data_IF_655121261844
#
_entry.id   IF_655121261844
#
_cell.length_a   1.000
_cell.length_b   1.000
_cell.length_c   1.000
_cell.angle_alpha   90.00
_cell.angle_beta   90.00
_cell.angle_gamma   90.00
#
_symmetry.space_group_name_H-M   'P 1'
#
loop_
_entity.id
_entity.type
_entity.pdbx_description
1 polymer ?
#
# COMPACT_ATOMS: atom_id res chain seq x y z
N UNK A 1 13.84 -3.55 14.14
CA UNK A 1 12.78 -3.32 15.01
C UNK A 1 12.32 -3.60 16.70
N UNK A 2 12.13 -2.34 16.64
CA UNK A 2 11.80 -2.35 18.47
C UNK A 2 10.64 -3.56 18.94
N UNK A 3 10.78 -4.23 20.14
CA UNK A 3 9.65 -4.94 19.77
C UNK A 3 8.11 -4.43 20.38
N UNK A 4 8.46 -3.29 20.88
CA UNK A 4 7.28 -2.34 21.30
C UNK A 4 6.52 -1.92 19.99
N UNK A 5 6.87 -1.54 18.85
CA UNK A 5 6.55 -0.94 17.73
C UNK A 5 6.14 -2.66 17.18
N UNK A 6 6.45 -3.48 17.30
CA UNK A 6 6.16 -4.57 16.34
C UNK A 6 4.75 -4.96 17.47
N UNK A 7 5.07 -5.07 18.00
CA UNK A 7 3.81 -5.71 18.79
C UNK A 7 2.79 -4.90 18.80
N UNK A 8 2.79 -3.24 18.88
CA UNK A 8 1.85 -2.35 18.68
C UNK A 8 1.09 -2.35 17.14
N UNK A 9 1.73 -2.74 15.99
CA UNK A 9 1.21 -2.89 14.72
C UNK A 9 0.41 -4.47 14.84
N UNK A 10 1.02 -5.02 14.83
CA UNK A 10 0.51 -6.54 14.79
C UNK A 10 -1.07 -6.27 15.61
N UNK A 11 -1.04 -6.09 17.00
CA UNK A 11 -2.83 -5.65 18.02
C UNK A 11 -3.53 -4.88 16.96
N UNK A 12 -2.91 -3.49 15.97
CA UNK A 12 -4.00 -2.53 15.91
C UNK A 12 -4.67 -3.88 14.06
N UNK A 13 -3.29 -4.14 13.61
CA UNK A 13 -3.63 -4.84 12.33
C UNK A 13 -4.77 -5.72 12.87
N UNK A 14 -4.66 -7.40 13.49
CA UNK A 14 -5.37 -8.51 14.52
C UNK A 14 -6.85 -7.10 14.75
N UNK A 15 -6.96 -6.48 15.53
CA UNK A 15 -8.00 -5.25 16.11
C UNK A 15 -9.21 -4.95 14.61
N UNK A 16 -8.17 -4.72 13.35
CA UNK A 16 -8.63 -4.37 12.25
C UNK A 16 -9.22 -5.52 11.31
N UNK A 17 -8.58 -6.74 11.39
CA UNK A 17 -8.64 -7.92 10.81
C UNK A 17 -10.24 -8.44 11.18
N UNK A 18 -10.15 -8.52 12.87
CA UNK A 18 -11.46 -8.63 13.40
C UNK A 18 -12.67 -8.32 13.52
N UNK A 19 -12.65 -6.74 13.21
CA UNK A 19 -13.77 -5.74 13.54
C UNK A 19 -14.40 -5.68 12.18
N UNK A 20 -13.81 -5.55 11.34
CA UNK A 20 -14.21 -5.70 9.71
C UNK A 20 -14.66 -7.17 9.37
N UNK A 21 -13.96 -7.97 9.65
CA UNK A 21 -14.51 -9.57 9.14
C UNK A 21 -15.76 -9.67 10.19
N UNK A 22 -15.69 -9.25 11.08
CA UNK A 22 -16.86 -9.42 11.96
C UNK A 22 -18.66 -8.95 11.35
N UNK A 23 -18.42 -7.36 11.03
CA UNK A 23 -18.86 -6.41 10.36
C UNK A 23 -19.65 -7.15 9.10
N UNK A 24 -18.73 -8.05 8.42
CA UNK A 24 -18.93 -8.67 6.94
C UNK A 24 -19.44 -9.93 7.33
N UNK A 25 -19.91 -10.44 8.79
CA UNK A 25 -20.54 -11.53 9.00
C UNK A 25 -19.61 -13.16 9.04
N UNK A 26 -18.16 -12.80 8.72
CA UNK A 26 -17.55 -14.05 8.69
C UNK A 26 -17.62 -14.76 9.44
N UNK A 27 -17.83 -14.42 10.59
CA UNK A 27 -18.05 -15.02 12.15
C UNK A 27 -18.81 -13.37 12.74
N UNK A 28 -19.58 -14.19 14.25
CA UNK A 28 -20.06 -13.03 15.42
C UNK A 28 -19.19 -13.26 15.87
N UNK A 29 -19.31 -11.90 16.94
CA UNK A 29 -18.36 -11.92 17.91
C UNK A 29 -19.70 -12.21 19.44
N UNK A 30 -19.41 -12.97 20.15
CA UNK A 30 -20.03 -12.88 21.53
C UNK A 30 -20.00 -12.21 22.50
N UNK A 31 -21.22 -11.71 23.17
CA UNK A 31 -20.89 -10.59 24.33
C UNK A 31 -20.54 -11.51 25.58
N UNK A 32 -19.42 -11.01 26.51
CA UNK A 32 -19.59 -11.86 27.58
C UNK A 32 -20.21 -11.07 28.91
N UNK A 33 -20.47 -9.89 28.17
CA UNK A 33 -20.68 -8.77 29.82
C UNK A 33 -19.60 -7.79 29.34
N UNK A 34 -20.06 -6.51 30.43
CA UNK A 34 -19.52 -5.71 30.61
C UNK A 34 -18.42 -5.14 29.56
N UNK A 35 -18.91 -4.53 28.50
CA UNK A 35 -18.23 -4.97 27.11
C UNK A 35 -17.02 -5.54 26.73
N UNK A 36 -16.90 -6.62 27.09
CA UNK A 36 -15.99 -8.02 26.71
C UNK A 36 -16.49 -8.96 25.52
N UNK A 37 -15.68 -8.98 24.46
CA UNK A 37 -16.44 -9.86 23.77
C UNK A 37 -15.52 -11.34 23.59
N UNK A 38 -16.45 -12.09 22.76
CA UNK A 38 -15.44 -13.47 22.37
C UNK A 38 -15.56 -13.08 20.81
N UNK A 39 -14.48 -14.16 20.11
CA UNK A 39 -14.83 -14.58 18.50
C UNK A 39 -14.03 -16.33 18.45
N UNK A 40 -14.77 -17.29 18.38
CA UNK A 40 -14.55 -18.25 18.81
C UNK A 40 -13.85 -18.83 17.20
N UNK A 41 -12.71 -19.06 16.69
CA UNK A 41 -12.13 -19.48 15.38
C UNK A 41 -12.16 -21.21 15.28
N UNK A 42 -11.58 -21.50 14.13
CA UNK A 42 -11.32 -22.98 14.29
C UNK A 42 -9.27 -23.33 15.34
N UNK A 43 -9.97 -23.91 16.35
CA UNK A 43 -8.48 -24.36 17.28
C UNK A 43 -7.98 -23.17 17.80
N UNK A 44 -8.81 -21.34 18.06
CA UNK A 44 -8.33 -20.29 18.93
C UNK A 44 -9.62 -19.55 19.54
N UNK A 45 -9.34 -18.94 20.37
CA UNK A 45 -10.28 -17.98 20.99
C UNK A 45 -9.64 -16.27 20.69
N UNK A 46 -10.54 -15.49 20.08
CA UNK A 46 -9.92 -13.90 20.74
C UNK A 46 -10.98 -13.52 21.71
N UNK A 47 -10.04 -12.95 22.70
CA UNK A 47 -10.60 -12.01 23.77
C UNK A 47 -10.54 -10.56 23.90
N UNK A 48 -11.34 -9.78 23.91
CA UNK A 48 -10.87 -8.24 23.58
C UNK A 48 -11.76 -7.46 24.00
N UNK A 49 -11.83 -6.17 24.81
CA UNK A 49 -12.83 -5.50 25.31
C UNK A 49 -13.25 -3.95 24.01
N UNK A 50 -14.40 -4.32 23.74
CA UNK A 50 -14.63 -3.04 22.21
C UNK A 50 -16.43 -2.32 22.62
N UNK A 51 -16.70 -1.39 22.21
CA UNK A 51 -17.96 -0.59 21.83
C UNK A 51 -18.31 -1.31 20.66
N UNK A 52 -19.29 -1.37 20.31
CA UNK A 52 -20.69 -2.16 18.81
C UNK A 52 -21.07 -0.82 18.88
N UNK A 53 -20.28 0.08 17.59
CA UNK A 53 -21.04 1.18 16.77
C UNK A 53 -22.68 0.86 16.63
N UNK A 54 -23.10 2.27 15.97
CA UNK A 54 -24.72 2.29 15.77
C UNK A 54 -24.56 1.75 14.29
N UNK A 55 -23.52 1.63 13.40
CA UNK A 55 -23.73 0.71 12.19
C UNK A 55 -23.24 -0.82 11.97
N UNK A 56 -23.13 -1.30 13.93
CA UNK A 56 -22.71 -2.37 14.03
C UNK A 56 -21.31 -2.96 13.92
N UNK A 57 -20.49 -1.86 13.65
CA UNK A 57 -18.95 -2.44 13.27
C UNK A 57 -18.59 -2.06 14.88
N UNK A 58 -17.58 -3.34 15.50
CA UNK A 58 -16.80 -3.33 16.78
C UNK A 58 -15.81 -2.46 16.79
N UNK A 59 -15.53 -1.30 17.64
CA UNK A 59 -14.11 -0.43 18.02
C UNK A 59 -13.55 -1.42 18.62
N UNK A 60 -12.98 -2.06 18.99
CA UNK A 60 -11.64 -2.80 19.28
C UNK A 60 -10.73 -2.27 20.39
N UNK A 61 -10.58 -2.16 21.09
CA UNK A 61 -9.22 -2.10 21.95
C UNK A 61 -7.99 -2.81 21.92
N UNK A 62 -7.30 -2.79 20.64
CA UNK A 62 -6.27 -3.55 20.65
C UNK A 62 -5.30 -3.52 21.65
N UNK A 63 -5.28 -3.46 23.21
CA UNK A 63 -4.48 -3.53 24.20
C UNK A 63 -4.78 -4.87 24.90
N UNK A 64 -6.36 -4.92 24.65
CA UNK A 64 -6.67 -5.70 25.32
C UNK A 64 -6.89 -7.59 24.82
N UNK A 65 -6.49 -7.26 23.19
CA UNK A 65 -6.54 -8.39 22.48
C UNK A 65 -5.34 -9.74 23.37
N UNK A 66 -6.22 -10.67 23.30
CA UNK A 66 -5.91 -11.94 23.86
C UNK A 66 -5.92 -13.31 23.02
N UNK A 67 -5.32 -13.46 22.74
CA UNK A 67 -5.78 -15.51 22.43
C UNK A 67 -5.00 -16.43 22.65
N UNK A 68 -5.65 -16.81 23.59
CA UNK A 68 -5.52 -17.71 24.65
C UNK A 68 -4.11 -17.73 25.28
N UNK A 69 -2.66 -18.23 25.02
CA UNK A 69 -1.36 -17.99 25.44
C UNK A 69 -0.43 -17.34 24.12
N UNK A 70 -0.92 -17.54 23.30
CA UNK A 70 0.00 -17.17 21.68
C UNK A 70 0.24 -15.48 21.91
N UNK A 71 1.21 -15.04 21.29
CA UNK A 71 1.54 -13.80 21.26
C UNK A 71 0.22 -13.16 20.00
N UNK A 72 -0.13 -11.70 20.22
CA UNK A 72 -0.85 -11.13 19.18
C UNK A 72 -0.07 -10.69 18.09
N UNK A 73 -0.37 -11.80 16.93
CA UNK A 73 0.27 -11.49 15.57
C UNK A 73 -0.79 -11.78 14.40
N UNK A 74 -0.70 -10.54 13.38
CA UNK A 74 -1.79 -10.86 12.49
C UNK A 74 -1.11 -12.35 11.64
N UNK A 75 0.04 -12.35 11.65
CA UNK A 75 0.71 -13.98 10.67
C UNK A 75 -0.61 -14.53 11.06
N UNK A 76 -0.68 -15.27 12.82
CA UNK A 76 -1.14 -16.12 13.12
C UNK A 76 -2.80 -16.13 13.09
N UNK A 77 -3.35 -15.32 12.87
CA UNK A 77 -4.64 -14.80 12.65
C UNK A 77 -4.98 -15.42 11.14
N UNK A 78 -3.98 -14.95 10.00
CA UNK A 78 -4.22 -15.23 9.08
C UNK A 78 -4.07 -17.06 8.99
N UNK A 79 -3.52 -17.46 9.63
CA UNK A 79 -3.31 -19.12 9.43
C UNK A 79 -4.75 -19.66 10.21
N UNK A 80 -5.50 -18.81 10.85
CA UNK A 80 -6.74 -19.46 11.35
C UNK A 80 -7.75 -19.35 10.71
N UNK A 81 -7.48 -18.29 9.82
CA UNK A 81 -8.67 -17.70 8.34
C UNK A 81 -8.33 -18.64 7.79
N UNK A 82 -7.52 -19.28 7.39
CA UNK A 82 -6.82 -20.30 6.19
C UNK A 82 -8.82 -21.08 5.59
N UNK A 83 -8.94 -22.28 7.02
CA UNK A 83 -9.97 -22.89 7.03
C UNK A 83 -11.48 -22.51 7.02
N UNK A 84 -11.24 -21.00 7.86
CA UNK A 84 -12.51 -19.81 7.62
C UNK A 84 -13.30 -19.66 6.29
N UNK A 85 -12.31 -19.09 5.95
CA UNK A 85 -11.73 -18.57 4.14
C UNK A 85 -11.62 -19.21 2.92
N UNK A 86 -11.70 -20.71 3.55
CA UNK A 86 -11.42 -22.09 2.31
C UNK A 86 -10.08 -21.64 1.29
N UNK A 87 -9.02 -21.29 1.86
CA UNK A 87 -7.80 -20.57 1.19
C UNK A 87 -7.07 -21.14 1.09
N UNK A 88 -6.60 -21.60 -0.34
CA UNK A 88 -5.61 -22.64 -0.57
C UNK A 88 -3.95 -22.05 -0.17
N UNK A 89 -3.22 -22.52 0.17
CA UNK A 89 -1.84 -22.37 0.48
C UNK A 89 -1.02 -21.58 -0.56
N UNK A 90 -1.23 -21.66 -1.32
CA UNK A 90 -1.15 -20.21 -2.18
C UNK A 90 -1.44 -19.03 -2.20
N UNK A 91 -2.89 -19.34 -1.99
CA UNK A 91 -3.75 -18.08 -1.40
C UNK A 91 -2.96 -17.23 -0.33
N UNK A 92 -2.80 -18.00 0.83
CA UNK A 92 -2.57 -18.03 2.08
C UNK A 92 -1.21 -17.54 1.75
N UNK A 93 -0.02 -17.42 0.87
CA UNK A 93 1.55 -17.21 0.84
C UNK A 93 1.15 -16.08 0.34
N UNK A 94 -0.03 -15.74 -0.48
CA UNK A 94 0.06 -13.93 -1.27
C UNK A 94 -0.38 -13.42 -0.39
N UNK A 95 -1.35 -13.64 0.80
CA UNK A 95 -1.69 -12.53 1.59
C UNK A 95 -0.96 -12.80 2.94
N UNK A 96 -0.09 -13.34 2.69
CA UNK A 96 1.46 -12.93 3.67
C UNK A 96 2.10 -11.90 3.66
N UNK A 97 2.86 -12.02 1.67
CA UNK A 97 3.22 -10.77 1.77
C UNK A 97 2.28 -9.53 1.77
N UNK A 98 0.86 -9.26 1.18
CA UNK A 98 0.26 -8.47 1.55
C UNK A 98 0.52 -7.81 2.75
N UNK A 99 0.24 -8.85 3.86
CA UNK A 99 0.22 -9.00 5.25
C UNK A 99 1.67 -8.16 5.70
N UNK A 100 2.77 -8.55 5.43
CA UNK A 100 3.92 -8.03 5.76
C UNK A 100 3.96 -7.14 5.10
N UNK A 101 3.66 -6.20 3.60
CA UNK A 101 3.57 -5.37 3.28
C UNK A 101 2.87 -4.45 4.14
N UNK A 102 2.21 -4.69 4.44
CA UNK A 102 1.33 -3.97 5.40
C UNK A 102 1.88 -3.48 6.71
N UNK A 103 2.46 -4.51 7.26
CA UNK A 103 3.05 -4.46 8.98
C UNK A 103 4.55 -3.33 8.71
N UNK A 104 5.17 -3.85 7.15
CA UNK A 104 6.11 -2.31 7.07
C UNK A 104 5.85 -1.06 6.91
N UNK A 105 5.16 -1.24 5.56
CA UNK A 105 4.36 0.38 6.09
C UNK A 105 3.96 1.27 7.22
N UNK A 106 3.26 0.00 7.93
CA UNK A 106 2.28 0.33 9.38
C UNK A 106 3.55 1.07 10.23
N UNK A 107 4.69 0.38 9.88
CA UNK A 107 5.58 0.82 11.26
C UNK A 107 6.34 2.05 10.46
N UNK A 108 6.73 1.92 9.46
CA UNK A 108 6.95 3.41 8.86
C UNK A 108 6.21 4.62 9.37
N UNK A 109 4.95 4.70 8.91
CA UNK A 109 4.06 5.18 9.31
C UNK A 109 4.34 5.91 11.01
N UNK A 110 4.07 4.67 11.98
CA UNK A 110 4.38 4.75 13.43
C UNK A 110 5.35 5.53 13.71
N UNK A 111 6.57 5.07 12.98
CA UNK A 111 7.73 6.23 13.21
C UNK A 111 7.91 7.55 12.63
N UNK A 112 7.27 8.09 11.39
CA UNK A 112 7.41 9.00 10.72
C UNK A 112 6.60 10.42 11.39
N UNK A 113 5.37 9.17 12.59
CA UNK A 113 4.38 10.72 12.82
C UNK A 113 4.28 10.43 14.89
N UNK A 114 5.86 10.08 14.66
CA UNK A 114 6.41 9.69 16.66
C UNK A 114 6.63 11.82 16.87
N UNK A 115 5.81 11.44 17.91
CA UNK A 115 5.54 13.09 18.81
C UNK A 115 5.69 13.96 17.77
N UNK A 116 4.35 13.72 16.98
CA UNK A 116 3.77 14.62 16.21
C UNK A 116 1.69 14.48 16.88
N UNK A 117 1.66 15.88 17.36
CA UNK A 117 0.21 15.95 17.73
C UNK A 117 -0.65 16.05 16.71
N UNK A 118 -2.03 16.04 16.85
CA UNK A 118 -2.76 16.52 15.85
C UNK A 118 -2.94 18.00 15.01
N UNK A 119 -2.46 19.06 15.72
CA UNK A 119 -1.95 20.38 15.21
C UNK A 119 -0.97 20.32 14.33
N UNK A 120 0.39 19.40 14.90
CA UNK A 120 0.58 18.97 13.89
C UNK A 120 1.16 18.95 12.82
N UNK A 121 0.20 17.43 13.12
CA UNK A 121 -0.20 16.75 12.07
C UNK A 121 -0.70 17.66 10.46
N UNK A 122 -2.06 18.47 11.07
CA UNK A 122 -2.38 19.26 9.83
C UNK A 122 -1.64 20.57 9.28
N UNK A 123 -0.52 20.83 10.11
CA UNK A 123 0.09 21.88 10.05
C UNK A 123 1.20 21.26 8.83
N UNK A 124 1.20 19.95 8.41
CA UNK A 124 2.12 19.60 7.30
C UNK A 124 1.75 19.86 5.96
N UNK A 125 3.20 20.24 5.23
CA UNK A 125 2.88 20.24 3.99
C UNK A 125 1.68 18.92 3.12
N UNK A 126 1.00 19.95 2.23
CA UNK A 126 -0.19 18.79 1.72
C UNK A 126 0.07 17.53 1.56
N UNK A 127 0.94 17.14 0.33
CA UNK A 127 1.56 16.08 -0.09
C UNK A 127 2.67 15.02 0.85
N UNK A 128 3.31 15.95 1.72
CA UNK A 128 3.60 15.09 2.96
C UNK A 128 2.57 14.63 4.32
N UNK A 129 0.97 15.00 4.53
CA UNK A 129 0.50 14.76 5.19
C UNK A 129 -0.50 13.36 4.29
N UNK A 130 -1.01 13.86 2.80
CA UNK A 130 -1.36 12.96 2.68
C UNK A 130 -0.45 10.84 2.11
N UNK A 131 1.13 11.34 2.28
CA UNK A 131 1.33 10.26 2.66
C UNK A 131 2.16 9.80 4.15
N UNK A 132 1.51 10.15 4.79
CA UNK A 132 0.97 10.03 5.80
C UNK A 132 -0.33 9.23 6.68
N UNK A 133 -1.19 9.22 5.58
CA UNK A 133 -2.25 8.61 6.27
C UNK A 133 -2.34 7.36 5.89
N UNK A 134 -2.80 6.65 6.76
CA UNK A 134 -3.34 5.46 7.21
C UNK A 134 -3.61 4.02 6.29
N UNK A 135 -3.66 4.37 4.90
CA UNK A 135 -4.63 4.15 4.25
C UNK A 135 -6.18 3.21 3.84
N UNK A 136 -6.72 2.78 3.14
CA UNK A 136 -8.08 2.36 3.48
C UNK A 136 -8.26 1.50 4.46
N UNK A 137 -9.34 2.40 5.07
CA UNK A 137 -10.11 2.12 6.18
C UNK A 137 -10.59 0.61 6.29
N UNK A 138 -11.40 -0.03 4.89
CA UNK A 138 -12.05 -1.20 5.07
C UNK A 138 -11.04 -2.31 4.98
N UNK A 139 -10.37 -2.50 3.42
CA UNK A 139 -9.22 -3.45 3.65
C UNK A 139 -8.09 -3.86 4.26
N UNK A 140 -8.48 -5.01 5.23
CA UNK A 140 -7.17 -5.56 6.34
C UNK A 140 -6.02 -5.36 5.49
N UNK A 141 -5.30 -5.56 4.50
CA UNK A 141 -4.26 -5.69 4.17
C UNK A 141 -3.87 -4.50 2.98
N UNK A 142 -4.03 -3.29 3.56
CA UNK A 142 -4.45 -1.42 2.74
C UNK A 142 -2.97 -1.47 1.95
N UNK A 143 -1.92 -1.83 2.16
CA UNK A 143 -0.61 -2.06 1.15
C UNK A 143 -0.15 -2.84 1.11
N UNK A 144 -0.76 -4.04 0.84
CA UNK A 144 -0.55 -5.27 -0.51
C UNK A 144 -0.23 -4.79 -1.36
N UNK A 145 0.79 -4.82 -2.57
CA UNK A 145 0.76 -4.70 -3.67
C UNK A 145 1.34 -6.05 -4.31
N UNK A 146 0.70 -6.79 -5.48
CA UNK A 146 1.59 -7.90 -5.22
C UNK A 146 2.81 -7.42 -6.44
N UNK A 147 3.24 -8.17 -6.38
CA UNK A 147 5.07 -8.36 -7.12
C UNK A 147 5.79 -7.11 -6.40
N UNK A 148 5.81 -6.19 -5.39
CA UNK A 148 6.82 -5.44 -4.82
C UNK A 148 7.14 -6.06 -3.67
N UNK A 149 8.26 -6.27 -3.78
CA UNK A 149 9.48 -6.64 -2.39
C UNK A 149 9.22 -5.45 -1.87
N UNK A 150 10.14 -5.60 -0.56
CA UNK A 150 10.40 -3.92 0.45
C UNK A 150 11.17 -2.92 -0.22
N UNK A 151 12.17 -3.32 -1.21
CA UNK A 151 12.78 -2.30 -2.00
C UNK A 151 11.51 -1.60 -3.32
N UNK A 152 10.83 -2.23 -3.76
CA UNK A 152 9.69 -1.25 -4.73
C UNK A 152 8.84 -0.50 -3.53
N UNK A 153 8.20 -1.42 -2.16
CA UNK A 153 7.78 -0.18 -1.31
C UNK A 153 8.77 1.05 -0.89
N UNK A 154 9.34 0.47 -0.91
CA UNK A 154 10.36 1.78 0.22
C UNK A 154 10.63 2.97 -0.70
N UNK A 155 10.39 2.60 -2.26
CA UNK A 155 11.36 3.10 -3.17
C UNK A 155 10.32 4.29 -3.75
N UNK A 156 8.76 3.47 -3.80
CA UNK A 156 7.64 3.80 -4.70
C UNK A 156 6.89 4.14 -3.88
N UNK A 157 6.56 3.29 -2.78
CA UNK A 157 4.98 3.57 -1.68
C UNK A 157 4.58 4.99 -1.11
N UNK A 158 3.82 5.54 -1.17
CA UNK A 158 3.39 6.63 -0.55
C UNK A 158 3.56 6.64 0.68
N UNK A 159 3.37 5.45 1.76
CA UNK A 159 3.55 5.38 3.17
C UNK A 159 5.29 5.86 3.24
N UNK A 160 6.41 5.51 2.36
CA UNK A 160 7.43 5.97 2.83
C UNK A 160 7.97 7.55 2.02
N UNK A 161 7.04 8.48 1.97
CA UNK A 161 7.41 9.16 1.26
C UNK A 161 8.57 9.82 0.34
N UNK A 162 9.23 8.87 -0.44
CA UNK A 162 9.97 8.40 -1.10
C UNK A 162 9.84 9.46 -2.34
N UNK A 163 10.94 9.81 -3.31
CA UNK A 163 10.82 10.44 -4.70
C UNK A 163 11.25 9.69 -5.65
N UNK A 164 11.07 9.77 -7.10
CA UNK A 164 12.24 9.22 -8.13
C UNK A 164 11.76 9.53 -8.93
N UNK A 165 12.53 9.99 -10.04
CA UNK A 165 12.43 9.97 -11.34
C UNK A 165 11.66 9.18 -12.45
N UNK A 166 11.04 9.72 -13.51
CA UNK A 166 10.45 8.85 -14.03
C UNK A 166 11.15 8.30 -15.39
N UNK A 167 10.80 6.92 -15.99
CA UNK A 167 12.03 6.26 -17.23
C UNK A 167 11.33 7.13 -18.46
N UNK A 168 11.76 7.32 -19.79
CA UNK A 168 11.12 7.97 -20.74
C UNK A 168 11.68 7.36 -21.94
N UNK A 169 10.49 6.67 -22.79
CA UNK A 169 10.12 5.70 -23.90
C UNK A 169 10.12 6.84 -25.59
N UNK A 170 10.19 6.78 -26.11
CA UNK A 170 10.35 6.58 -27.95
C UNK A 170 9.41 6.30 -28.57
N UNK A 171 8.20 6.83 -28.76
CA UNK A 171 6.54 5.76 -29.77
C UNK A 171 6.48 6.36 -30.84
N UNK A 172 6.58 5.36 -31.50
CA UNK A 172 6.14 6.21 -33.00
C UNK A 172 4.80 6.56 -32.78
N UNK A 173 4.27 8.06 -33.32
CA UNK A 173 3.13 8.80 -33.42
C UNK A 173 1.59 6.98 -33.63
N UNK A 174 2.04 6.96 -35.03
CA UNK A 174 0.99 6.23 -35.61
C UNK A 174 0.83 4.77 -34.38
N UNK A 175 1.32 4.57 -33.30
CA UNK A 175 1.38 3.47 -32.08
C UNK A 175 0.68 3.91 -30.76
N UNK A 176 0.37 5.24 -31.29
CA UNK A 176 -0.18 5.77 -30.33
C UNK A 176 -1.63 6.66 -30.39
N UNK A 177 -2.59 6.69 -29.51
CA UNK A 177 -3.83 7.42 -29.16
C UNK A 177 -3.34 8.40 -28.01
N UNK A 178 -3.12 9.81 -28.85
CA UNK A 178 -3.45 10.89 -28.14
C UNK A 178 -4.25 11.12 -27.69
N UNK A 179 -4.75 11.90 -26.54
CA UNK A 179 -5.87 12.54 -26.08
C UNK A 179 -5.78 13.44 -25.43
N UNK A 180 -5.26 14.48 -25.68
CA UNK A 180 -4.88 15.71 -25.57
C UNK A 180 -6.11 16.88 -25.44
N UNK A 181 -6.62 17.45 -24.80
CA UNK A 181 -7.21 18.92 -25.17
C UNK A 181 -6.57 20.08 -25.60
N UNK A 182 -6.68 20.96 -26.48
CA UNK A 182 -6.25 21.75 -27.38
C UNK A 182 -5.58 22.65 -26.94
N UNK A 183 -5.88 23.18 -25.46
CA UNK A 183 -5.05 23.78 -24.41
C UNK A 183 -3.57 23.80 -24.04
N UNK A 184 -3.21 22.38 -24.51
CA UNK A 184 -1.93 21.65 -23.59
C UNK A 184 -1.40 21.17 -25.24
N UNK A 185 -0.03 21.37 -25.04
CA UNK A 185 0.49 20.77 -25.92
C UNK A 185 1.92 19.50 -25.34
N UNK A 186 2.45 18.88 -26.47
CA UNK A 186 3.67 18.15 -25.46
C UNK A 186 4.81 18.66 -24.99
N UNK A 187 5.10 20.14 -25.74
CA UNK A 187 6.48 21.20 -25.26
C UNK A 187 5.64 21.14 -23.62
N UNK A 188 4.64 21.61 -23.18
CA UNK A 188 4.27 22.01 -21.68
C UNK A 188 4.61 20.70 -21.25
N UNK A 189 4.45 19.53 -21.32
CA UNK A 189 4.26 18.74 -20.43
C UNK A 189 4.94 18.33 -20.01
N UNK A 190 6.02 18.25 -21.21
CA UNK A 190 7.88 17.77 -21.01
C UNK A 190 8.32 19.02 -19.61
N UNK A 191 7.79 20.32 -20.03
CA UNK A 191 8.44 21.40 -19.21
C UNK A 191 7.88 21.42 -17.73
N UNK A 192 6.89 20.82 -17.46
CA UNK A 192 6.19 20.28 -16.31
C UNK A 192 6.86 19.84 -15.51
N UNK A 193 7.49 18.08 -16.45
CA UNK A 193 8.77 17.47 -16.09
C UNK A 193 9.91 17.60 -15.85
N UNK A 194 10.20 18.72 -16.65
CA UNK A 194 11.93 18.32 -16.54
C UNK A 194 11.93 20.17 -16.48
N UNK A 195 13.10 20.46 -15.92
CA UNK A 195 13.60 21.68 -15.49
C UNK A 195 14.76 21.92 -17.11
N UNK A 196 15.34 23.12 -17.28
CA UNK A 196 15.89 23.38 -18.76
C UNK A 196 17.01 22.46 -18.73
N UNK A 197 17.44 21.98 -17.85
CA UNK A 197 19.09 21.61 -18.20
C UNK A 197 18.33 20.28 -18.07
N UNK A 198 17.27 19.01 -17.91
CA UNK A 198 17.09 17.73 -18.22
C UNK A 198 16.73 18.05 -18.98
N UNK A 199 15.30 19.00 -19.70
CA UNK A 199 15.21 19.07 -21.21
C UNK A 199 16.38 18.79 -22.36
N UNK A 200 17.63 19.72 -21.74
CA UNK A 200 18.51 19.84 -22.57
C UNK A 200 18.79 18.63 -22.98
N UNK A 201 19.39 18.07 -21.74
CA UNK A 201 19.97 16.54 -21.74
C UNK A 201 18.88 15.34 -22.52
N UNK A 202 17.35 15.57 -21.91
CA UNK A 202 16.87 14.88 -23.12
C UNK A 202 17.07 14.73 -24.45
N UNK A 203 16.54 16.15 -24.90
CA UNK A 203 16.75 16.62 -26.15
C UNK A 203 18.16 16.11 -26.69
N UNK A 204 18.83 16.18 -26.10
CA UNK A 204 20.11 15.36 -26.59
C UNK A 204 20.37 14.39 -27.15
N UNK A 205 19.61 13.15 -26.35
CA UNK A 205 19.55 11.85 -26.45
C UNK A 205 18.72 11.54 -27.25
N UNK A 206 17.69 12.60 -27.22
CA UNK A 206 16.60 12.32 -28.60
C UNK A 206 17.20 12.45 -30.24
N UNK A 207 18.32 12.99 -30.20
CA UNK A 207 18.34 13.60 -31.46
C UNK A 207 19.94 12.93 -31.50
N UNK A 208 20.43 12.41 -30.27
CA UNK A 208 21.75 10.93 -30.59
C UNK A 208 20.93 9.51 -31.32
N UNK A 209 19.58 9.44 -30.92
CA UNK A 209 18.69 8.05 -31.48
C UNK A 209 18.04 8.26 -32.53
N UNK A 210 18.53 9.40 -33.12
CA UNK A 210 17.88 10.58 -34.64
C UNK A 210 16.24 9.91 -34.67
N UNK A 211 15.56 9.90 -33.57
CA UNK A 211 14.09 10.64 -33.40
C UNK A 211 13.71 11.76 -33.80
N UNK A 212 12.81 11.83 -34.32
CA UNK A 212 11.72 12.68 -35.49
C UNK A 212 10.72 12.69 -34.48
N UNK A 213 9.92 13.82 -35.62
CA UNK A 213 8.84 14.18 -35.56
C UNK A 213 7.19 13.13 -35.05
N UNK A 214 7.85 12.20 -35.86
CA UNK A 214 7.14 11.04 -36.11
C UNK A 214 7.41 9.60 -34.57
N UNK A 215 8.17 10.67 -34.08
CA UNK A 215 7.93 9.64 -32.51
C UNK A 215 7.39 10.97 -31.45
N UNK A 216 7.05 10.33 -30.08
CA UNK A 216 6.37 10.67 -29.31
C UNK A 216 7.38 10.40 -27.72
N UNK A 217 7.33 11.26 -27.20
CA UNK A 217 7.82 10.76 -25.45
C UNK A 217 6.59 10.16 -25.07
N UNK A 218 7.11 9.27 -24.08
CA UNK A 218 6.68 8.33 -23.06
C UNK A 218 7.06 8.08 -21.74
N UNK A 219 6.18 8.99 -20.66
CA UNK A 219 6.90 8.88 -19.35
C UNK A 219 6.66 7.04 -18.71
N UNK A 220 7.08 6.57 -18.05
CA UNK A 220 7.37 5.21 -17.15
C UNK A 220 7.42 5.35 -16.56
N UNK A 221 6.39 4.87 -15.21
CA UNK A 221 7.28 4.63 -14.05
C UNK A 221 8.22 3.54 -13.91
N UNK A 222 9.37 4.09 -13.05
CA UNK A 222 10.62 2.98 -12.96
C UNK A 222 10.31 1.91 -12.54
N UNK A 223 9.50 1.20 -12.19
CA UNK A 223 9.16 -0.10 -11.48
C UNK A 223 8.31 -0.48 -12.56
N UNK A 224 7.55 -0.16 -13.56
CA UNK A 224 7.01 -0.53 -14.94
C UNK A 224 7.78 -0.87 -15.97
N UNK A 225 8.65 -0.10 -16.07
CA UNK A 225 10.03 -0.23 -16.87
C UNK A 225 10.83 -1.66 -16.44
N UNK A 226 11.38 -1.38 -14.84
CA UNK A 226 11.85 -2.47 -14.94
C UNK A 226 11.74 -3.91 -14.49
N UNK A 227 10.28 -4.06 -14.16
CA UNK A 227 9.57 -5.45 -14.02
C UNK A 227 8.72 -5.59 -15.31
N UNK A 228 8.44 -4.66 -15.82
CA UNK A 228 8.02 -5.69 -17.23
C UNK A 228 8.28 -4.61 -18.55
N UNK A 229 8.07 -3.78 -18.62
CA UNK A 229 8.31 -3.34 -20.15
C UNK A 229 9.65 -3.60 -20.47
N UNK A 230 10.99 -3.12 -19.92
CA UNK A 230 12.07 -3.94 -20.40
C UNK A 230 12.25 -5.59 -20.77
N UNK A 231 10.93 -6.33 -20.34
CA UNK A 231 11.19 -7.91 -20.46
C UNK A 231 10.40 -8.39 -21.28
N UNK A 232 9.00 -7.80 -21.01
CA UNK A 232 7.74 -8.22 -21.55
C UNK A 232 8.12 -7.51 -23.07
N UNK A 233 8.28 -6.83 -23.54
CA UNK A 233 8.39 -5.86 -24.56
C UNK A 233 9.56 -5.99 -25.24
N UNK A 234 11.06 -6.75 -24.65
CA UNK A 234 12.16 -6.35 -25.40
C UNK A 234 11.90 -6.48 -26.94
N UNK A 235 11.26 -7.52 -27.33
CA UNK A 235 11.19 -7.47 -28.89
C UNK A 235 11.29 -6.23 -29.75
N UNK A 236 10.35 -5.37 -29.21
CA UNK A 236 9.99 -4.04 -29.32
C UNK A 236 11.33 -3.08 -29.63
N UNK A 237 12.11 -2.90 -28.75
CA UNK A 237 13.61 -2.49 -28.60
C UNK A 237 14.54 -3.40 -29.62
N UNK A 238 14.69 -4.36 -29.84
CA UNK A 238 15.77 -5.21 -30.53
C UNK A 238 15.57 -4.91 -32.24
#
# INVERSE_FOLDING_TARGET
MNHKDWDFVNRRLVAKMLSEMEYEQVFHAESQGDDHYCINLPGAQWRFIAERGIWGWLWIDAQTLRCTDEPVLAQTLLMQLKPVLSMSDATVAEHMQDLYATLLGDLQLLKARRGLSASDLINLDADRLQCLLSGHPKFVFNKGRRGWGKEALERYAPEYTNTFRLHWLAVKREHMIWRCDNDLDIQQLLTAAMDPQEFTRFSQVWQENGLDHNWLPLPVHPWQWQQKIATDFIADFA
#
